data_IF_340966820111
#
_entry.id   IF_340966820111
#
_cell.length_a   1.000
_cell.length_b   1.000
_cell.length_c   1.000
_cell.angle_alpha   90.00
_cell.angle_beta   90.00
_cell.angle_gamma   90.00
#
_symmetry.space_group_name_H-M   'P 1'
#
loop_
_entity.id
_entity.type
_entity.pdbx_description
1 polymer ?
#
# COMPACT_ATOMS: atom_id res chain seq x y z
N UNK A 1 7.75 -1.01 7.19
CA UNK A 1 7.74 0.27 6.43
C UNK A 1 6.72 1.00 6.68
N UNK A 2 6.79 2.06 7.18
CA UNK A 2 5.49 2.98 7.60
C UNK A 2 4.62 3.10 6.25
N UNK A 3 3.33 3.59 6.56
CA UNK A 3 2.23 3.55 5.59
C UNK A 3 2.70 5.07 5.47
N UNK A 4 3.05 5.38 4.06
CA UNK A 4 2.97 6.59 2.98
C UNK A 4 2.16 6.65 1.80
N UNK A 5 2.04 7.78 1.46
CA UNK A 5 1.73 7.87 0.03
C UNK A 5 3.58 8.19 -1.14
N UNK A 6 3.20 7.15 -2.54
CA UNK A 6 4.13 7.06 -3.29
C UNK A 6 3.77 8.02 -4.39
N UNK A 7 4.52 8.02 -5.25
CA UNK A 7 4.53 8.30 -6.86
C UNK A 7 3.14 7.63 -7.49
N UNK A 8 2.81 6.01 -7.40
CA UNK A 8 1.56 5.35 -8.27
C UNK A 8 1.04 4.74 -7.12
N UNK A 9 0.16 4.99 -5.75
CA UNK A 9 -0.33 4.18 -4.67
C UNK A 9 -0.48 5.83 -4.18
N UNK A 10 -1.74 5.49 -3.83
CA UNK A 10 -2.34 6.35 -2.68
C UNK A 10 -1.92 6.47 -1.40
N UNK A 11 -1.52 4.94 -1.39
CA UNK A 11 -1.13 4.66 -0.20
C UNK A 11 -0.27 3.02 -0.54
N UNK A 12 1.12 3.39 0.10
CA UNK A 12 1.46 1.82 0.29
C UNK A 12 2.56 2.42 1.78
N UNK A 13 2.80 0.49 1.99
CA UNK A 13 3.03 0.04 3.72
C UNK A 13 3.52 -0.98 3.77
N UNK A 14 4.23 -1.51 4.46
CA UNK A 14 4.43 -2.82 5.22
C UNK A 14 3.80 -3.19 6.68
N UNK A 15 3.04 -4.25 6.64
CA UNK A 15 2.47 -4.64 8.37
C UNK A 15 2.45 -6.15 8.39
N UNK A 16 3.13 -6.89 9.77
CA UNK A 16 3.13 -8.13 10.21
C UNK A 16 1.93 -8.25 10.77
N UNK A 17 1.24 -9.26 10.11
CA UNK A 17 0.05 -9.71 11.17
C UNK A 17 0.50 -10.61 12.42
N UNK A 18 -0.90 -10.80 13.25
CA UNK A 18 -0.41 -11.35 14.44
C UNK A 18 0.44 -13.11 14.28
N UNK A 19 0.34 -13.29 13.45
CA UNK A 19 0.98 -14.74 13.02
C UNK A 19 2.25 -14.63 12.49
N UNK A 20 2.56 -13.26 12.40
CA UNK A 20 3.85 -13.51 11.63
C UNK A 20 4.48 -12.95 10.28
N UNK A 21 3.13 -13.47 9.50
CA UNK A 21 3.15 -12.93 7.92
C UNK A 21 3.14 -11.65 7.50
N UNK A 22 4.39 -11.47 6.79
CA UNK A 22 4.89 -10.00 6.28
C UNK A 22 3.49 -9.74 4.91
N UNK A 23 2.87 -8.59 5.34
CA UNK A 23 1.96 -8.57 3.66
C UNK A 23 2.53 -6.80 3.63
N UNK A 24 2.54 -6.82 1.99
CA UNK A 24 2.25 -5.62 1.54
C UNK A 24 1.30 -4.81 0.79
N UNK A 25 0.53 -3.52 1.39
CA UNK A 25 -0.28 -3.00 1.09
C UNK A 25 0.32 -2.08 0.20
N UNK A 26 -0.98 -2.00 -1.27
CA UNK A 26 -0.56 -0.94 -2.26
C UNK A 26 -2.13 -0.59 -2.63
N UNK A 27 -2.79 0.69 -2.73
CA UNK A 27 -3.60 1.05 -2.91
C UNK A 27 -3.55 2.29 -3.76
N UNK A 28 -3.44 1.60 -5.07
CA UNK A 28 -3.86 1.84 -6.50
C UNK A 28 -4.27 2.78 -6.83
N UNK A 29 -3.37 4.37 -7.39
CA UNK A 29 -4.31 5.56 -8.06
C UNK A 29 -5.09 5.00 -9.26
N UNK A 30 -6.03 5.43 -9.01
CA UNK A 30 -7.04 5.65 -10.20
C UNK A 30 -6.94 6.17 -11.28
N UNK A 31 -6.63 5.35 -12.63
CA UNK A 31 -6.89 6.56 -13.40
C UNK A 31 -8.29 6.65 -13.68
N UNK A 32 -8.25 8.60 -13.86
CA UNK A 32 -9.34 9.02 -14.72
C UNK A 32 -10.27 8.47 -15.53
N UNK A 33 -11.38 7.84 -15.56
CA UNK A 33 -11.84 7.46 -16.88
C UNK A 33 -12.18 8.48 -17.73
N UNK A 34 -11.59 8.61 -18.99
CA UNK A 34 -11.77 9.56 -19.89
C UNK A 34 -13.20 9.65 -20.12
#
# INVERSE_FOLDING_TARGET
>A
MAWQETFWAHGFGKVTDKFGVPWMINVVKQQPTQ
#
